data_IF_765200249142
#
_entry.id   IF_765200249142
#
_cell.length_a   1.000
_cell.length_b   1.000
_cell.length_c   1.000
_cell.angle_alpha   90.00
_cell.angle_beta   90.00
_cell.angle_gamma   90.00
#
_symmetry.space_group_name_H-M   'P 1'
#
loop_
_entity.id
_entity.type
_entity.pdbx_description
1 polymer ?
#
# COMPACT_ATOMS: atom_id res chain seq x y z
N UNK A 1 -35.44 58.03 -42.85
CA UNK A 1 -34.52 57.54 -43.20
C UNK A 1 -34.68 55.76 -42.42
N UNK A 2 -34.95 54.59 -42.52
CA UNK A 2 -35.23 53.36 -41.89
C UNK A 2 -33.89 52.43 -42.28
N UNK A 3 -33.17 52.33 -41.39
CA UNK A 3 -31.91 51.32 -41.46
C UNK A 3 -32.54 50.16 -41.08
N UNK A 4 -32.07 49.52 -42.05
CA UNK A 4 -32.81 48.07 -42.20
C UNK A 4 -31.12 47.13 -41.44
N UNK A 5 -31.07 46.27 -40.24
CA UNK A 5 -30.34 45.81 -39.51
C UNK A 5 -30.35 44.23 -39.95
N UNK A 6 -29.29 43.96 -40.90
CA UNK A 6 -28.77 42.48 -41.14
C UNK A 6 -28.25 41.88 -40.13
N UNK A 7 -29.28 40.80 -40.01
CA UNK A 7 -29.21 39.75 -38.84
C UNK A 7 -28.78 38.22 -39.54
N UNK A 8 -27.18 38.15 -39.33
CA UNK A 8 -26.36 37.48 -40.22
C UNK A 8 -26.53 36.04 -39.06
N UNK A 9 -27.21 34.94 -40.30
CA UNK A 9 -27.59 33.88 -39.57
C UNK A 9 -26.29 32.97 -39.91
N UNK A 10 -25.86 32.87 -38.30
CA UNK A 10 -24.49 32.02 -38.22
C UNK A 10 -25.28 30.16 -38.87
N UNK A 11 -24.20 29.68 -39.44
CA UNK A 11 -24.47 28.47 -39.91
C UNK A 11 -23.79 27.64 -38.50
N UNK A 12 -24.53 26.93 -38.42
CA UNK A 12 -24.08 25.76 -37.31
C UNK A 12 -23.46 24.50 -38.28
N UNK A 13 -22.36 24.84 -38.65
CA UNK A 13 -22.00 23.09 -38.85
C UNK A 13 -22.02 22.09 -38.02
N UNK A 14 -23.01 21.07 -38.27
CA UNK A 14 -23.27 20.13 -37.66
C UNK A 14 -22.40 19.07 -37.88
N UNK A 15 -21.83 18.18 -36.74
CA UNK A 15 -20.75 17.39 -37.19
C UNK A 15 -20.91 16.27 -37.76
N UNK A 16 -20.39 15.79 -38.81
CA UNK A 16 -20.28 14.50 -39.68
C UNK A 16 -19.95 13.29 -38.48
N UNK A 17 -20.76 12.40 -38.80
CA UNK A 17 -21.12 10.95 -38.27
C UNK A 17 -19.85 10.22 -38.19
N UNK A 18 -18.58 10.57 -38.98
CA UNK A 18 -17.26 10.27 -39.40
C UNK A 18 -16.32 10.81 -37.90
N UNK A 19 -17.06 12.75 -37.91
CA UNK A 19 -16.06 12.86 -37.03
C UNK A 19 -15.92 12.88 -35.69
N UNK A 20 -17.25 12.22 -35.32
CA UNK A 20 -17.90 11.86 -33.84
C UNK A 20 -17.26 10.33 -33.85
N UNK A 21 -17.08 9.80 -34.46
CA UNK A 21 -16.56 8.59 -34.86
C UNK A 21 -14.87 8.51 -34.27
N UNK A 22 -14.16 9.48 -34.85
CA UNK A 22 -13.03 9.45 -34.69
C UNK A 22 -13.11 10.17 -33.27
N UNK A 23 -13.91 11.22 -32.83
CA UNK A 23 -13.31 11.68 -31.93
C UNK A 23 -13.48 10.65 -30.37
N UNK A 24 -14.81 10.11 -30.67
CA UNK A 24 -15.17 8.74 -29.60
C UNK A 24 -13.71 7.98 -29.62
N UNK A 25 -13.09 7.30 -30.42
CA UNK A 25 -12.04 6.38 -30.97
C UNK A 25 -11.10 7.16 -29.68
N UNK A 26 -10.37 8.25 -30.37
CA UNK A 26 -9.60 8.80 -29.39
C UNK A 26 -9.39 9.13 -27.66
N UNK A 27 -11.00 9.50 -27.53
CA UNK A 27 -11.21 9.30 -26.34
C UNK A 27 -11.22 8.21 -25.48
N UNK A 28 -11.62 6.95 -26.48
CA UNK A 28 -11.43 5.65 -25.47
C UNK A 28 -9.89 5.22 -25.29
N UNK A 29 -8.93 5.82 -26.20
CA UNK A 29 -7.54 5.21 -26.10
C UNK A 29 -6.95 6.29 -25.04
N UNK A 30 -7.67 7.18 -25.14
CA UNK A 30 -7.27 8.40 -23.87
C UNK A 30 -7.52 7.73 -22.04
N UNK A 31 -8.36 7.36 -22.14
CA UNK A 31 -9.11 7.02 -20.96
C UNK A 31 -8.36 5.21 -20.24
N UNK A 32 -7.91 4.60 -21.42
CA UNK A 32 -7.54 3.32 -20.89
C UNK A 32 -5.82 4.05 -21.07
N UNK A 33 -5.58 4.84 -21.14
CA UNK A 33 -3.91 5.56 -20.93
C UNK A 33 -3.97 5.84 -19.65
N UNK A 34 -5.11 6.38 -19.42
CA UNK A 34 -4.75 7.42 -17.99
C UNK A 34 -5.52 6.04 -16.81
N UNK A 35 -6.50 5.38 -16.83
CA UNK A 35 -6.73 4.18 -15.71
C UNK A 35 -5.19 3.60 -15.52
N UNK A 36 -4.57 2.79 -16.17
CA UNK A 36 -3.48 1.72 -15.98
C UNK A 36 -2.29 2.57 -14.85
N UNK A 37 -2.12 4.00 -15.57
CA UNK A 37 -1.36 5.32 -14.57
C UNK A 37 -1.89 5.15 -13.33
N UNK A 38 -3.08 5.96 -13.20
CA UNK A 38 -4.25 5.71 -11.71
C UNK A 38 -3.90 4.63 -10.58
N UNK A 39 -3.97 3.55 -11.32
CA UNK A 39 -3.85 2.22 -10.61
C UNK A 39 -2.22 2.17 -9.57
N UNK A 40 -1.30 2.31 -10.50
CA UNK A 40 0.35 2.09 -9.86
C UNK A 40 0.08 3.64 -8.71
N UNK A 41 0.03 4.68 -9.23
CA UNK A 41 -0.17 5.74 -8.40
C UNK A 41 -0.65 5.78 -7.25
N UNK A 42 -1.96 5.07 -7.17
CA UNK A 42 -2.66 4.74 -5.95
C UNK A 42 -1.99 3.73 -5.17
N UNK A 43 -1.25 2.99 -5.32
CA UNK A 43 -0.88 1.73 -4.72
C UNK A 43 0.54 2.03 -4.48
N UNK A 44 1.32 3.10 -4.76
CA UNK A 44 2.28 3.75 -4.52
C UNK A 44 1.99 4.49 -3.05
N UNK A 45 1.10 5.33 -2.93
CA UNK A 45 0.62 6.20 -2.50
C UNK A 45 -0.29 5.60 -1.25
N UNK A 46 -0.50 4.16 -1.35
CA UNK A 46 -0.90 3.09 -0.30
C UNK A 46 0.31 2.53 0.32
N UNK A 47 1.51 2.26 -0.63
CA UNK A 47 2.77 1.66 0.13
C UNK A 47 3.20 2.84 1.38
N UNK A 48 3.22 4.13 0.65
CA UNK A 48 3.77 5.12 1.45
C UNK A 48 3.40 5.31 2.97
N UNK A 49 1.58 5.62 2.72
CA UNK A 49 1.22 5.44 4.13
C UNK A 49 1.45 4.16 4.90
N UNK A 50 1.61 2.95 4.20
CA UNK A 50 1.83 2.12 5.05
C UNK A 50 3.57 2.05 5.71
N UNK A 51 4.39 2.06 5.39
CA UNK A 51 5.80 2.42 5.41
C UNK A 51 5.74 3.54 6.91
N UNK A 52 4.94 4.67 6.90
CA UNK A 52 4.82 5.58 7.82
C UNK A 52 3.64 5.16 8.93
N UNK A 53 3.00 4.14 8.41
CA UNK A 53 2.06 3.82 9.68
C UNK A 53 2.78 2.61 10.53
N UNK A 54 3.66 1.80 9.77
CA UNK A 54 4.62 0.50 10.04
C UNK A 54 5.69 1.16 10.97
N UNK A 55 6.37 2.62 10.63
CA UNK A 55 7.53 3.19 11.18
C UNK A 55 6.70 3.39 12.64
N UNK A 56 5.75 4.21 12.80
CA UNK A 56 5.21 4.82 13.83
C UNK A 56 4.31 3.46 14.70
N UNK A 57 4.38 2.49 14.37
CA UNK A 57 3.30 1.50 15.20
C UNK A 57 4.98 0.89 15.58
N UNK A 58 5.99 0.67 14.80
CA UNK A 58 7.22 0.21 15.55
C UNK A 58 7.74 0.61 16.92
N UNK A 59 7.79 1.93 16.13
CA UNK A 59 8.34 3.24 17.44
C UNK A 59 7.37 3.15 18.84
N UNK A 60 5.88 3.03 18.51
CA UNK A 60 4.95 2.42 19.85
C UNK A 60 5.42 1.24 20.77
N UNK A 61 5.63 0.54 19.96
CA UNK A 61 5.83 -0.62 20.09
C UNK A 61 6.90 -1.18 21.11
N UNK A 62 7.76 -0.35 20.55
CA UNK A 62 9.45 -0.01 21.47
C UNK A 62 9.33 0.62 22.88
N UNK A 63 8.34 1.68 22.78
CA UNK A 63 7.58 2.62 23.45
C UNK A 63 6.73 1.67 24.92
N UNK A 64 6.37 0.87 24.37
CA UNK A 64 5.33 -0.13 25.31
C UNK A 64 6.30 -1.35 25.68
N UNK A 65 7.36 -1.86 25.57
CA UNK A 65 8.22 -2.62 25.72
C UNK A 65 9.26 -2.22 26.17
N UNK A 66 9.57 -0.54 26.65
CA UNK A 66 11.11 -0.15 27.21
C UNK A 66 11.08 -0.81 28.40
N UNK A 67 12.37 -0.84 28.56
CA UNK A 67 12.29 -1.60 30.01
C UNK A 67 12.25 -3.10 30.10
N UNK A 68 11.45 -3.84 29.01
CA UNK A 68 11.31 -5.55 28.76
C UNK A 68 12.30 -5.85 27.75
N UNK A 69 13.27 -7.07 28.51
CA UNK A 69 14.18 -7.50 27.67
C UNK A 69 13.70 -8.54 26.65
N UNK A 70 12.55 -8.60 26.71
CA UNK A 70 11.63 -9.35 25.13
C UNK A 70 10.43 -8.91 24.89
N UNK A 71 10.09 -9.35 23.48
CA UNK A 71 8.65 -8.84 22.69
C UNK A 71 7.60 -10.30 22.98
N UNK A 72 8.07 -11.15 24.25
CA UNK A 72 7.55 -12.10 24.46
C UNK A 72 5.91 -11.95 24.22
N UNK A 73 5.18 -11.17 24.72
CA UNK A 73 3.44 -11.11 25.05
C UNK A 73 2.98 -10.05 23.78
N UNK A 74 4.44 -9.98 22.63
CA UNK A 74 3.70 -8.98 21.62
C UNK A 74 2.96 -9.70 20.51
N UNK A 75 1.37 -9.41 20.52
CA UNK A 75 0.37 -9.99 19.60
C UNK A 75 -0.88 -9.00 19.25
N UNK A 76 -1.34 -9.17 18.07
CA UNK A 76 -2.33 -7.97 17.44
C UNK A 76 -3.49 -7.99 18.76
N UNK A 77 -4.04 -8.50 19.37
CA UNK A 77 -4.65 -8.61 20.81
C UNK A 77 -4.33 -8.13 21.73
N UNK A 78 -2.88 -8.07 22.03
CA UNK A 78 -2.45 -7.32 23.23
C UNK A 78 -2.25 -5.88 22.80
N UNK A 79 -1.74 -5.75 21.51
CA UNK A 79 -1.80 -4.41 20.91
C UNK A 79 -3.27 -2.92 20.80
N UNK A 80 -4.21 -3.89 19.97
CA UNK A 80 -5.53 -3.36 19.80
C UNK A 80 -6.25 -2.57 20.96
N UNK A 81 -6.22 -2.92 22.36
CA UNK A 81 -6.80 -1.85 23.27
C UNK A 81 -5.94 -0.70 23.50
N UNK A 82 -4.67 -0.94 23.22
CA UNK A 82 -3.78 -0.06 23.71
C UNK A 82 -4.24 1.15 22.36
N UNK A 83 -4.15 2.62 23.36
CA UNK A 83 -4.69 4.08 22.43
C UNK A 83 -3.54 4.47 21.46
N UNK A 84 -3.59 4.30 20.42
CA UNK A 84 -2.66 4.85 19.31
C UNK A 84 -1.50 4.11 18.72
N UNK A 85 -1.63 3.07 19.42
CA UNK A 85 -0.18 2.18 18.95
C UNK A 85 -0.45 1.32 17.88
N UNK A 86 -1.32 0.92 17.57
CA UNK A 86 -1.75 1.03 15.89
C UNK A 86 -2.58 1.78 15.46
N UNK A 87 -1.94 2.69 14.55
CA UNK A 87 -3.38 3.90 13.85
C UNK A 87 -4.27 3.45 13.33
N UNK A 88 -5.31 4.10 13.51
CA UNK A 88 -6.55 3.93 13.34
C UNK A 88 -7.13 3.56 11.83
N UNK A 89 -6.31 4.52 10.98
CA UNK A 89 -6.22 3.12 9.86
C UNK A 89 -6.16 2.40 9.17
N UNK A 90 -5.52 1.74 10.07
CA UNK A 90 -5.31 0.78 9.92
C UNK A 90 -6.93 -0.50 10.50
N UNK A 91 -7.06 -0.25 11.75
CA UNK A 91 -7.96 -0.78 12.65
C UNK A 91 -9.51 -0.57 11.48
N UNK A 92 -9.82 -2.05 11.47
CA UNK A 92 -11.27 -2.41 11.20
C UNK A 92 -12.31 -3.46 12.28
N UNK A 93 -13.48 -2.61 11.64
CA UNK A 93 -14.33 -3.27 13.15
C UNK A 93 -15.11 -4.47 12.06
N UNK A 94 -15.19 -5.53 12.55
CA UNK A 94 -15.27 -7.10 11.67
C UNK A 94 -16.94 -7.25 12.24
N UNK A 95 -17.85 -6.39 13.09
CA UNK A 95 -18.67 -6.14 13.88
C UNK A 95 -18.64 -7.13 15.27
N UNK A 96 -19.56 -6.47 16.01
CA UNK A 96 -19.92 -6.98 17.57
C UNK A 96 -18.66 -6.49 18.60
N UNK A 97 -17.96 -5.60 18.03
CA UNK A 97 -16.31 -4.90 18.80
C UNK A 97 -15.09 -5.73 18.47
N UNK A 98 -15.08 -6.76 17.40
CA UNK A 98 -14.00 -7.50 17.34
C UNK A 98 -13.46 -6.72 16.22
N UNK A 99 -11.93 -5.94 16.68
CA UNK A 99 -11.33 -5.26 15.76
C UNK A 99 -10.31 -5.82 15.23
N UNK A 100 -9.80 -5.67 13.88
CA UNK A 100 -9.08 -6.21 13.19
C UNK A 100 -7.83 -5.19 12.68
N UNK A 101 -5.77 -5.66 12.91
CA UNK A 101 -5.72 -4.81 11.94
C UNK A 101 -5.25 -5.08 10.37
N UNK A 102 -5.73 -4.14 9.53
CA UNK A 102 -5.31 -5.00 7.84
C UNK A 102 -4.84 -3.78 7.11
N UNK A 103 -4.36 -3.60 6.27
CA UNK A 103 -3.24 -2.72 5.56
C UNK A 103 -3.82 -2.48 4.36
N UNK A 104 -3.48 -1.27 4.12
CA UNK A 104 -4.03 -0.30 2.68
C UNK A 104 -5.39 -1.24 1.56
N UNK A 105 -4.55 -2.46 1.31
CA UNK A 105 -5.12 -3.13 0.52
C UNK A 105 -6.32 -4.34 1.15
N UNK A 106 -6.39 -3.82 2.39
CA UNK A 106 -7.47 -4.34 2.66
C UNK A 106 -7.25 -5.95 3.54
N UNK A 107 -6.08 -6.89 3.14
CA UNK A 107 -5.22 -8.00 3.72
C UNK A 107 -5.23 -7.80 5.37
N UNK A 108 -4.95 -8.46 6.02
CA UNK A 108 -4.80 -8.97 7.46
C UNK A 108 -3.40 -8.66 7.74
N UNK A 109 -2.91 -7.80 8.75
CA UNK A 109 -1.47 -7.45 9.65
C UNK A 109 -1.81 -8.54 10.73
N UNK A 110 -0.32 -8.89 10.82
CA UNK A 110 -0.46 -9.52 12.01
C UNK A 110 1.22 -9.16 12.45
N UNK A 111 1.00 -9.07 13.99
CA UNK A 111 2.25 -8.32 14.57
C UNK A 111 2.56 -9.18 15.35
N UNK A 112 3.75 -9.41 15.84
CA UNK A 112 4.10 -11.17 16.90
C UNK A 112 5.99 -10.73 17.06
N UNK A 113 6.63 -10.95 18.28
CA UNK A 113 7.97 -11.09 18.29
C UNK A 113 8.36 -12.73 17.36
N UNK A 114 9.73 -12.13 17.00
CA UNK A 114 10.39 -13.50 16.44
C UNK A 114 9.79 -14.65 17.24
N UNK A 115 10.27 -15.80 16.56
CA UNK A 115 10.55 -17.07 17.71
C UNK A 115 11.65 -17.30 18.69
N UNK A 116 11.74 -17.81 19.63
CA UNK A 116 12.41 -17.82 20.85
C UNK A 116 14.15 -17.01 20.48
N UNK A 117 14.76 -16.06 20.91
CA UNK A 117 14.61 -15.63 22.02
C UNK A 117 13.85 -14.44 22.55
N UNK A 118 12.88 -13.80 21.30
CA UNK A 118 12.03 -12.74 21.53
C UNK A 118 12.40 -11.39 21.50
N UNK A 119 13.56 -11.21 20.53
CA UNK A 119 14.08 -9.80 20.70
C UNK A 119 13.73 -9.38 19.65
N UNK A 120 12.66 -9.66 18.69
CA UNK A 120 12.34 -8.71 17.92
C UNK A 120 11.03 -8.65 17.02
N UNK A 121 10.23 -7.49 16.65
CA UNK A 121 9.33 -7.51 16.48
C UNK A 121 9.28 -7.67 14.99
N UNK A 122 8.20 -8.76 14.57
CA UNK A 122 7.58 -9.44 13.26
C UNK A 122 6.31 -8.85 12.88
N UNK A 123 6.49 -8.18 11.75
CA UNK A 123 4.84 -7.55 10.66
C UNK A 123 5.00 -8.13 10.01
N UNK A 124 3.56 -8.88 9.60
CA UNK A 124 3.06 -9.97 8.17
C UNK A 124 2.22 -9.35 7.67
N UNK A 125 2.03 -8.57 6.50
CA UNK A 125 1.33 -8.07 5.17
C UNK A 125 0.95 -9.19 4.53
N UNK A 126 -0.82 -9.32 4.89
CA UNK A 126 -1.12 -10.30 3.75
C UNK A 126 -1.88 -9.94 2.41
N UNK A 127 -2.02 -10.33 1.54
CA UNK A 127 -2.75 -9.44 0.10
C UNK A 127 -2.40 -8.31 -0.22
N UNK A 128 -1.12 -7.89 -0.40
CA UNK A 128 -0.12 -6.95 -0.66
C UNK A 128 -0.19 -7.33 -2.28
N UNK A 129 -0.63 -6.36 -2.88
CA UNK A 129 -0.74 -6.11 -4.96
C UNK A 129 1.05 -6.38 -5.04
N UNK A 130 1.37 -6.58 -6.17
CA UNK A 130 2.69 -6.93 -6.48
C UNK A 130 3.26 -5.65 -6.55
N UNK A 131 2.73 -4.46 -7.08
CA UNK A 131 3.32 -2.91 -7.24
C UNK A 131 3.20 -2.44 -5.49
N UNK A 132 2.19 -2.76 -5.08
CA UNK A 132 2.35 -2.45 -3.67
C UNK A 132 3.55 -3.00 -2.92
N UNK A 133 3.90 -4.47 -2.73
CA UNK A 133 5.05 -4.82 -2.20
C UNK A 133 6.13 -4.52 -2.45
N UNK A 134 6.50 -3.43 -4.22
CA UNK A 134 7.78 -3.62 -4.29
C UNK A 134 7.89 -1.85 -3.75
N UNK A 135 6.67 -1.38 -3.54
CA UNK A 135 6.97 -0.22 -3.19
C UNK A 135 7.02 -0.29 -1.29
N UNK A 136 6.81 -1.05 -0.92
CA UNK A 136 6.68 -1.52 0.80
C UNK A 136 7.93 -2.13 0.37
N UNK A 137 8.57 -2.68 -0.03
CA UNK A 137 9.67 -3.22 0.24
C UNK A 137 11.00 -2.35 0.10
N UNK A 138 10.83 -1.35 -1.12
CA UNK A 138 11.88 -0.32 -1.27
C UNK A 138 11.73 0.64 -0.04
N UNK A 139 10.41 1.03 0.55
CA UNK A 139 10.25 1.93 1.38
C UNK A 139 10.51 1.82 3.13
N UNK A 140 10.91 0.40 3.02
CA UNK A 140 10.99 -0.41 4.10
C UNK A 140 12.24 -0.83 4.37
N UNK A 141 12.76 -0.29 3.39
CA UNK A 141 14.34 -1.73 3.01
C UNK A 141 15.28 -0.56 4.07
N UNK A 142 15.53 0.32 4.26
CA UNK A 142 16.22 1.00 5.48
C UNK A 142 16.04 0.83 6.87
N UNK A 143 14.43 0.51 7.10
CA UNK A 143 13.87 0.61 8.82
C UNK A 143 14.19 -0.84 9.26
N UNK A 144 13.98 -2.18 8.27
CA UNK A 144 13.52 -2.81 8.75
C UNK A 144 14.95 -4.28 8.56
N UNK A 145 15.32 -4.57 9.66
CA UNK A 145 16.35 -5.35 9.37
C UNK A 145 16.32 -6.68 9.02
N UNK A 146 15.32 -7.59 8.49
CA UNK A 146 14.87 -8.71 7.34
C UNK A 146 13.33 -8.57 6.69
N UNK A 147 13.01 -8.71 5.15
CA UNK A 147 12.36 -8.52 4.48
C UNK A 147 12.38 -10.02 3.77
N UNK A 148 10.80 -10.91 4.27
CA UNK A 148 11.06 -11.97 3.68
C UNK A 148 9.25 -12.27 3.05
N UNK A 149 9.65 -12.92 1.13
CA UNK A 149 8.11 -13.29 1.20
C UNK A 149 7.93 -14.92 0.87
N UNK A 150 7.52 -15.57 1.48
CA UNK A 150 7.38 -16.93 1.90
C UNK A 150 8.86 -17.21 2.53
N UNK A 151 9.35 -17.93 1.38
CA UNK A 151 10.62 -18.13 2.02
C UNK A 151 11.64 -17.70 1.17
N UNK A 152 11.66 -16.67 0.58
CA UNK A 152 12.74 -16.21 -0.09
C UNK A 152 13.05 -14.70 0.90
N UNK A 153 14.26 -14.84 0.56
CA UNK A 153 14.56 -13.74 2.03
C UNK A 153 15.06 -12.46 0.72
N UNK A 154 14.65 -10.99 1.22
CA UNK A 154 14.91 -9.66 -0.29
C UNK A 154 15.82 -9.42 0.45
N UNK A 155 15.97 -9.02 1.97
CA UNK A 155 16.87 -8.54 2.73
C UNK A 155 17.01 -9.21 3.87
N UNK A 156 18.49 -9.69 4.61
CA UNK A 156 18.98 -10.00 5.35
C UNK A 156 19.31 -8.85 6.47
N UNK A 157 19.61 -9.13 7.49
CA UNK A 157 20.26 -8.16 8.51
C UNK A 157 21.59 -7.79 8.48
N UNK A 158 22.14 -6.76 8.35
CA UNK A 158 22.98 -6.25 7.97
C UNK A 158 23.63 -6.37 6.53
N UNK A 159 23.18 -6.71 5.77
CA UNK A 159 23.04 -6.51 4.16
C UNK A 159 22.41 -5.90 3.30
N UNK A 160 22.52 -5.44 2.30
CA UNK A 160 21.95 -4.67 1.51
C UNK A 160 20.74 -5.45 0.47
N UNK A 161 19.89 -5.22 0.48
CA UNK A 161 18.40 -4.93 -0.19
C UNK A 161 18.59 -5.72 -1.37
N UNK A 162 18.32 -6.89 -1.56
CA UNK A 162 17.85 -7.46 -3.55
C UNK A 162 18.03 -6.37 -4.50
N UNK A 163 17.99 -6.97 -5.23
CA UNK A 163 18.27 -5.80 -6.86
C UNK A 163 16.79 -6.36 -6.96
N UNK A 164 16.44 -5.12 -7.67
CA UNK A 164 15.20 -4.04 -7.84
C UNK A 164 14.60 -5.67 -8.98
N UNK A 165 14.89 -6.22 -9.64
CA UNK A 165 14.69 -7.07 -10.44
C UNK A 165 13.96 -8.51 -9.80
N UNK A 166 15.43 -8.85 -8.90
CA UNK A 166 14.56 -9.81 -7.84
C UNK A 166 13.30 -9.59 -6.97
N UNK A 167 13.80 -8.49 -6.25
CA UNK A 167 12.17 -7.73 -5.52
C UNK A 167 10.58 -8.44 -6.70
N UNK A 168 11.28 -8.09 -7.71
CA UNK A 168 10.05 -7.15 -8.96
C UNK A 168 9.37 -9.01 -9.21
N UNK A 169 10.36 -9.83 -9.33
CA UNK A 169 9.78 -11.16 -9.43
C UNK A 169 9.51 -11.82 -8.07
N UNK A 170 9.87 -11.17 -7.02
CA UNK A 170 9.09 -12.48 -5.98
C UNK A 170 8.12 -11.45 -5.63
N UNK A 171 7.87 -10.42 -5.77
CA UNK A 171 6.78 -9.59 -5.53
C UNK A 171 5.40 -9.99 -6.03
N UNK A 172 5.80 -10.86 -6.96
CA UNK A 172 4.53 -11.63 -8.01
C UNK A 172 3.10 -12.35 -7.26
N UNK A 173 4.62 -12.94 -5.99
CA UNK A 173 3.95 -13.75 -5.25
C UNK A 173 3.17 -13.16 -4.01
N UNK A 174 3.37 -11.99 -3.74
CA UNK A 174 2.79 -10.93 -2.87
C UNK A 174 0.95 -11.07 -2.28
N UNK A 175 0.47 -11.38 -3.35
CA UNK A 175 -0.71 -11.13 -3.63
C UNK A 175 -1.41 -13.14 -2.61
N UNK A 176 -0.70 -13.52 -2.82
CA UNK A 176 -1.06 -15.18 -2.26
C UNK A 176 -0.11 -15.10 -1.04
N UNK A 177 0.79 -14.87 -1.09
CA UNK A 177 2.26 -15.06 0.41
C UNK A 177 2.27 -13.96 1.09
N UNK A 178 2.06 -13.70 2.33
CA UNK A 178 2.73 -12.94 3.11
C UNK A 178 4.02 -12.22 3.02
N UNK A 179 4.08 -10.55 3.25
CA UNK A 179 5.40 -10.24 2.92
C UNK A 179 5.56 -9.62 4.38
N UNK A 180 6.69 -10.24 4.69
CA UNK A 180 7.36 -10.39 6.49
C UNK A 180 8.39 -9.27 6.67
N UNK A 181 8.29 -8.52 7.46
CA UNK A 181 9.33 -7.47 7.88
C UNK A 181 9.64 -7.90 9.61
N UNK A 182 10.68 -7.51 9.78
CA UNK A 182 11.08 -7.98 11.03
C UNK A 182 12.38 -6.63 11.71
N UNK A 183 12.32 -6.32 12.63
CA UNK A 183 12.43 -5.05 13.16
C UNK A 183 13.41 -5.25 14.70
N UNK A 184 14.62 -5.04 15.13
CA UNK A 184 15.37 -5.12 16.29
C UNK A 184 14.62 -3.54 17.03
#
# INVERSE_FOLDING_TARGET
MTTKTFKSKRRSTGFTLIEMSVVVGLVAIAITAVTTRWVLIRDSMKAKNEVANMSTMVGKIRDVFIGLETYKALTNSFLIPMPKVIPDSMLKDEGGGVMKVVNAWGGAVTIKSTPDPFLKIQISYAEVTSSGCMSLVAGSAYLADSIVIGTDELKVSGAATASVDVIADKCKQAPTTPLVLTFS
#
